data_IF_855402375302
#
_entry.id   IF_855402375302
#
_cell.length_a   1.000
_cell.length_b   1.000
_cell.length_c   1.000
_cell.angle_alpha   90.00
_cell.angle_beta   90.00
_cell.angle_gamma   90.00
#
_symmetry.space_group_name_H-M   'P 1'
#
loop_
_entity.id
_entity.type
_entity.pdbx_description
1 polymer ?
#
# COMPACT_ATOMS: atom_id res chain seq x y z
N UNK A 1 26.56 -16.88 -11.25
CA UNK A 1 26.38 -17.37 -12.49
C UNK A 1 25.72 -18.83 -12.05
N UNK A 2 24.35 -18.41 -11.47
CA UNK A 2 23.73 -19.73 -11.03
C UNK A 2 22.38 -19.98 -11.92
N UNK A 3 22.05 -18.90 -12.77
CA UNK A 3 20.61 -19.21 -13.34
C UNK A 3 20.66 -19.95 -14.82
N UNK A 4 21.97 -20.07 -15.32
CA UNK A 4 21.97 -20.85 -16.71
C UNK A 4 21.50 -22.63 -16.56
N UNK A 5 21.23 -22.87 -15.54
CA UNK A 5 20.76 -24.63 -15.49
C UNK A 5 19.34 -24.72 -15.69
N UNK A 6 18.33 -23.39 -15.86
CA UNK A 6 17.05 -23.68 -14.81
C UNK A 6 16.49 -23.08 -16.59
N UNK A 7 15.51 -24.00 -17.35
CA UNK A 7 14.87 -23.28 -18.36
C UNK A 7 13.38 -22.84 -17.68
N UNK A 8 13.07 -21.33 -17.46
CA UNK A 8 11.87 -20.77 -16.97
C UNK A 8 11.04 -20.30 -18.53
N UNK A 9 10.09 -20.45 -18.55
CA UNK A 9 9.47 -20.16 -19.43
C UNK A 9 8.99 -18.18 -19.32
N UNK A 10 9.06 -18.04 -17.71
CA UNK A 10 9.03 -16.76 -17.31
C UNK A 10 10.34 -16.26 -16.56
N UNK A 11 10.76 -15.03 -16.47
CA UNK A 11 11.41 -15.34 -15.43
C UNK A 11 11.04 -15.18 -13.89
N UNK A 12 11.67 -15.99 -12.93
CA UNK A 12 11.14 -16.35 -11.70
C UNK A 12 11.78 -15.37 -10.68
N UNK A 13 11.32 -15.71 -9.55
CA UNK A 13 11.78 -14.96 -8.26
C UNK A 13 11.32 -13.33 -8.11
N UNK A 14 10.55 -12.85 -9.45
CA UNK A 14 10.06 -11.45 -9.24
C UNK A 14 8.16 -11.80 -8.63
N UNK A 15 7.71 -12.88 -8.86
CA UNK A 15 6.25 -12.62 -8.54
C UNK A 15 6.43 -13.39 -6.96
N UNK A 16 5.10 -12.77 -5.89
CA UNK A 16 5.25 -13.13 -4.67
C UNK A 16 3.77 -13.55 -4.56
N UNK A 17 3.13 -13.42 -5.93
CA UNK A 17 1.60 -14.16 -5.55
C UNK A 17 1.35 -15.06 -6.48
N UNK A 18 0.93 -15.75 -6.20
CA UNK A 18 0.73 -17.25 -7.21
C UNK A 18 -0.72 -16.45 -8.08
N UNK A 19 -0.79 -17.27 -9.58
CA UNK A 19 -1.94 -17.14 -10.06
C UNK A 19 -3.65 -16.79 -9.89
N UNK A 20 -3.76 -17.74 -9.02
CA UNK A 20 -5.14 -17.70 -7.82
C UNK A 20 -4.79 -15.48 -6.95
N UNK A 21 -4.01 -15.19 -7.03
CA UNK A 21 -3.67 -13.86 -6.09
C UNK A 21 -3.31 -13.57 -4.97
N UNK A 22 -2.93 -15.04 -4.15
CA UNK A 22 -2.86 -15.25 -3.21
C UNK A 22 -1.01 -15.05 -2.98
N UNK A 23 -0.46 -14.58 -1.82
CA UNK A 23 0.71 -14.73 -1.26
C UNK A 23 1.49 -15.73 -1.23
N UNK A 24 2.24 -16.35 -1.71
CA UNK A 24 3.02 -17.60 -1.97
C UNK A 24 3.68 -18.06 -0.52
N UNK A 25 3.49 -16.60 0.32
CA UNK A 25 4.28 -17.17 1.64
C UNK A 25 3.23 -16.75 2.73
N UNK A 26 2.76 -17.86 3.12
CA UNK A 26 1.82 -18.08 4.55
C UNK A 26 1.91 -16.33 5.00
N UNK A 27 3.04 -16.23 5.74
CA UNK A 27 3.21 -15.20 6.84
C UNK A 27 2.63 -13.39 5.80
N UNK A 28 3.54 -13.40 4.72
CA UNK A 28 2.85 -12.24 3.83
C UNK A 28 1.39 -12.16 3.51
N UNK A 29 0.99 -13.53 3.48
CA UNK A 29 -0.98 -13.79 2.92
C UNK A 29 -1.62 -13.69 4.21
N UNK A 30 -1.12 -13.68 5.41
CA UNK A 30 -1.95 -13.19 6.76
C UNK A 30 -1.55 -11.80 6.91
N UNK A 31 -0.82 -10.99 6.56
CA UNK A 31 -0.33 -10.19 6.41
C UNK A 31 -1.70 -8.96 5.42
N UNK A 32 -1.62 -9.63 4.36
CA UNK A 32 -2.10 -9.05 3.28
C UNK A 32 -3.83 -9.09 4.28
N UNK A 33 -4.21 -10.30 4.70
CA UNK A 33 -5.23 -10.33 5.25
C UNK A 33 -5.83 -9.09 6.47
N UNK A 34 -4.76 -9.14 6.76
CA UNK A 34 -4.93 -8.58 8.32
C UNK A 34 -5.16 -6.54 7.18
N UNK A 35 -4.54 -6.37 6.38
CA UNK A 35 -4.71 -4.87 5.84
C UNK A 35 -5.83 -5.18 5.15
N UNK A 36 -6.32 -5.94 4.50
CA UNK A 36 -7.81 -6.13 4.05
C UNK A 36 -8.67 -6.12 4.91
N UNK A 37 -8.86 -6.48 6.45
CA UNK A 37 -9.78 -6.17 7.48
C UNK A 37 -9.78 -4.78 7.75
N UNK A 38 -7.86 -4.47 8.06
CA UNK A 38 -7.92 -2.94 9.07
C UNK A 38 -8.52 -1.97 8.00
N UNK A 39 -8.52 -2.33 6.94
CA UNK A 39 -8.83 -0.97 5.95
C UNK A 39 -10.71 -1.05 5.86
N UNK A 40 -10.90 -1.83 6.45
CA UNK A 40 -12.88 -1.84 6.94
C UNK A 40 -12.34 -0.44 7.52
N UNK A 41 -11.95 -0.21 8.36
CA UNK A 41 -11.48 0.58 9.64
C UNK A 41 -11.77 2.10 8.95
N UNK A 42 -11.95 2.81 9.66
CA UNK A 42 -11.22 4.63 8.74
C UNK A 42 -9.96 5.04 10.20
N UNK A 43 -9.12 5.46 9.11
CA UNK A 43 -8.12 5.85 9.46
C UNK A 43 -6.75 6.10 8.99
N UNK A 44 -5.88 5.77 9.67
CA UNK A 44 -4.36 4.98 9.20
C UNK A 44 -3.77 4.12 9.38
N UNK A 45 -3.25 3.09 8.38
CA UNK A 45 -2.33 1.88 8.57
C UNK A 45 -1.27 1.89 8.06
N UNK A 46 -0.47 1.59 8.58
CA UNK A 46 1.12 1.59 8.29
C UNK A 46 1.74 0.18 8.07
N UNK A 47 2.16 0.05 6.81
CA UNK A 47 2.84 -0.97 6.14
C UNK A 47 4.33 -0.77 5.42
N UNK A 48 5.47 -1.19 6.32
CA UNK A 48 6.36 -0.85 5.95
C UNK A 48 7.93 -1.73 5.73
N UNK A 49 8.93 -1.94 5.08
CA UNK A 49 9.78 -2.48 4.50
C UNK A 49 10.27 -2.21 3.64
N UNK A 50 11.38 -2.07 3.75
CA UNK A 50 12.85 -2.25 2.62
C UNK A 50 13.06 -2.74 1.25
N UNK A 51 12.05 -3.33 1.17
CA UNK A 51 11.89 -3.94 0.20
C UNK A 51 10.77 -3.39 -0.63
N UNK A 52 10.55 -2.58 -1.10
CA UNK A 52 9.82 -1.34 -1.93
C UNK A 52 8.44 -2.83 -3.16
N UNK A 53 9.36 -3.77 -3.66
CA UNK A 53 8.71 -4.45 -4.47
C UNK A 53 7.36 -4.77 -4.29
N UNK A 54 7.71 -5.56 -2.55
CA UNK A 54 7.00 -6.21 -1.83
C UNK A 54 5.67 -5.76 -1.45
N UNK A 55 6.19 -4.04 -1.38
CA UNK A 55 5.62 -3.36 -0.62
C UNK A 55 4.26 -3.00 -1.89
N UNK A 56 4.61 -2.49 -3.07
CA UNK A 56 3.89 -2.68 -4.21
C UNK A 56 3.01 -3.84 -4.72
N UNK A 57 3.37 -4.83 -4.22
CA UNK A 57 2.54 -6.40 -4.61
C UNK A 57 1.34 -6.14 -3.59
N UNK A 58 1.43 -6.02 -2.60
CA UNK A 58 0.35 -5.58 -1.24
C UNK A 58 -0.54 -4.42 -1.43
N UNK A 59 -0.29 -3.05 -2.08
CA UNK A 59 -1.04 -2.58 -2.90
C UNK A 59 -1.48 -2.79 -4.07
N UNK A 60 -0.86 -3.68 -5.04
CA UNK A 60 -1.68 -4.09 -5.87
C UNK A 60 -2.53 -5.59 -5.67
N UNK A 61 -2.75 -5.92 -4.68
CA UNK A 61 -3.43 -6.97 -4.35
C UNK A 61 -4.60 -6.47 -3.56
N UNK A 62 -4.23 -5.51 -2.77
CA UNK A 62 -5.38 -4.52 -2.43
C UNK A 62 -6.33 -3.62 -3.43
N UNK A 63 -6.20 -3.05 -4.51
CA UNK A 63 -6.57 -3.01 -6.01
C UNK A 63 -7.13 -4.04 -6.43
N UNK A 64 -6.64 -5.14 -6.32
CA UNK A 64 -7.46 -6.25 -7.01
C UNK A 64 -8.76 -6.96 -6.51
N UNK A 65 -8.90 -6.20 -4.92
CA UNK A 65 -9.38 -6.93 -4.04
C UNK A 65 -10.54 -6.05 -3.66
N UNK A 66 -10.59 -4.31 -4.64
CA UNK A 66 -11.61 -3.46 -4.32
C UNK A 66 -11.45 -2.31 -5.12
N UNK A 67 -12.60 -2.09 -6.08
CA UNK A 67 -12.40 -0.59 -7.03
C UNK A 67 -12.53 0.39 -5.65
N UNK A 68 -12.29 0.73 -4.63
CA UNK A 68 -12.66 1.50 -3.58
C UNK A 68 -10.96 2.06 -3.79
N UNK A 69 -10.42 1.34 -4.15
CA UNK A 69 -8.52 1.66 -3.95
C UNK A 69 -8.25 2.53 -4.91
N UNK A 70 -7.75 3.65 -4.15
CA UNK A 70 -6.74 4.69 -5.05
C UNK A 70 -5.14 4.56 -4.54
N UNK A 71 -4.59 4.69 -5.67
CA UNK A 71 -2.64 4.68 -5.04
C UNK A 71 -2.29 5.71 -5.72
N UNK A 72 -1.91 6.22 -4.68
CA UNK A 72 -0.68 7.44 -5.43
C UNK A 72 0.62 6.80 -4.61
N UNK A 73 1.96 7.20 -6.04
CA UNK A 73 3.00 7.39 -5.33
C UNK A 73 3.70 8.75 -4.75
N UNK A 74 4.14 8.78 -3.69
CA UNK A 74 4.99 10.21 -3.42
C UNK A 74 6.19 10.29 -4.18
N UNK A 75 7.03 9.56 -4.39
CA UNK A 75 8.48 9.98 -5.07
C UNK A 75 8.35 10.95 -6.86
N UNK A 76 8.93 11.33 -6.60
CA UNK A 76 9.98 11.83 -5.85
C UNK A 76 10.12 13.06 -4.70
N UNK A 77 9.19 13.64 -4.79
CA UNK A 77 8.22 14.24 -3.49
C UNK A 77 6.75 14.69 -3.65
N UNK A 78 6.15 14.35 -2.47
CA UNK A 78 4.46 14.60 -2.74
C UNK A 78 4.18 15.72 -1.59
N UNK A 79 3.56 16.61 -1.97
CA UNK A 79 3.09 18.08 -1.43
C UNK A 79 1.98 17.97 -1.17
N UNK A 80 0.84 19.14 -0.09
CA UNK A 80 0.01 19.39 -0.36
C UNK A 80 -0.88 18.87 -2.11
N UNK A 81 -0.66 20.33 -2.69
CA UNK A 81 -1.33 20.69 -3.47
C UNK A 81 -1.18 19.69 -4.51
N UNK A 82 0.62 18.58 -4.48
CA UNK A 82 0.33 17.59 -5.46
C UNK A 82 -0.90 16.15 -5.21
N UNK A 83 -1.00 16.32 -4.04
CA UNK A 83 -1.79 15.06 -3.77
C UNK A 83 -3.42 15.68 -3.80
N UNK A 84 -3.69 16.39 -3.47
CA UNK A 84 -4.92 17.58 -3.95
C UNK A 84 -5.44 17.06 -5.28
N UNK A 85 -4.46 17.24 -6.22
CA UNK A 85 -4.11 17.40 -7.83
C UNK A 85 -4.72 15.91 -8.36
N UNK A 86 -3.60 14.85 -7.66
CA UNK A 86 -3.61 13.48 -7.36
C UNK A 86 -5.18 12.74 -7.49
N UNK A 87 -5.85 13.47 -6.39
CA UNK A 87 -6.93 12.88 -5.70
C UNK A 87 -8.01 13.62 -6.69
N UNK A 88 -8.10 14.77 -7.11
CA UNK A 88 -8.66 15.44 -7.95
C UNK A 88 -8.28 16.51 -8.86
N UNK A 89 -7.86 16.53 -9.89
CA UNK A 89 -7.26 17.58 -10.84
C UNK A 89 -7.95 18.89 -10.89
N UNK A 90 -9.54 19.05 -10.60
CA UNK A 90 -10.18 20.20 -10.78
C UNK A 90 -9.70 20.94 -9.15
N UNK A 91 -9.14 20.73 -8.42
CA UNK A 91 -8.08 21.42 -7.29
C UNK A 91 -7.46 22.37 -7.47
N UNK A 92 -6.87 22.11 -8.69
CA UNK A 92 -5.73 23.01 -9.20
C UNK A 92 -6.03 24.35 -9.11
N UNK A 93 -7.11 24.87 -9.55
CA UNK A 93 -8.09 26.14 -9.75
C UNK A 93 -8.33 26.79 -7.91
N UNK A 94 -8.45 25.88 -7.07
CA UNK A 94 -8.54 25.99 -5.84
C UNK A 94 -7.85 26.47 -4.60
N UNK A 95 -7.42 27.71 -4.37
CA UNK A 95 -6.86 28.59 -3.47
C UNK A 95 -6.84 27.84 -2.08
N UNK A 96 -7.62 27.93 -1.72
CA UNK A 96 -8.14 27.45 -0.94
C UNK A 96 -8.54 25.86 -0.11
N UNK A 97 -7.42 25.42 1.13
CA UNK A 97 -6.50 23.97 0.98
C UNK A 97 -8.38 23.34 1.37
N UNK A 98 -9.09 23.68 2.15
CA UNK A 98 -9.85 23.07 2.77
C UNK A 98 -11.36 23.00 1.77
N UNK A 99 -11.60 24.06 1.04
CA UNK A 99 -12.28 23.97 -0.01
C UNK A 99 -11.45 22.59 -0.89
N UNK A 100 -10.53 22.22 -1.37
CA UNK A 100 -9.92 21.54 -2.41
C UNK A 100 -10.24 19.88 -1.16
N UNK A 101 -10.16 19.83 -0.51
CA UNK A 101 -11.00 18.90 0.29
C UNK A 101 -11.68 18.62 0.34
N UNK A 102 -12.57 19.13 0.50
CA UNK A 102 -14.52 19.12 0.35
C UNK A 102 -14.72 18.79 -1.31
N UNK A 103 -14.03 19.11 -1.97
CA UNK A 103 -14.27 18.92 -3.36
C UNK A 103 -13.61 17.74 -4.07
N UNK A 104 -12.57 17.02 -3.23
CA UNK A 104 -12.17 15.67 -3.50
C UNK A 104 -13.13 14.99 -2.52
N UNK A 105 -13.58 15.00 -1.40
CA UNK A 105 -14.69 13.95 -1.03
C UNK A 105 -16.08 14.51 -1.31
N UNK A 106 -16.18 15.41 -1.90
CA UNK A 106 -17.68 15.26 -2.77
C UNK A 106 -17.93 15.06 -3.52
N UNK A 107 -16.37 14.91 -4.87
CA UNK A 107 -16.25 13.76 -6.18
C UNK A 107 -16.65 12.17 -5.72
N UNK A 108 -15.99 11.75 -4.44
CA UNK A 108 -15.99 10.75 -4.28
C UNK A 108 -17.42 10.05 -4.00
N UNK A 109 -17.85 11.20 -3.38
CA UNK A 109 -19.66 10.26 -2.89
C UNK A 109 -20.79 11.17 -3.75
N UNK A 110 -20.45 11.69 -4.88
CA UNK A 110 -20.84 11.97 -6.02
C UNK A 110 -21.31 10.34 -7.23
N UNK A 111 -19.68 9.74 -6.85
CA UNK A 111 -19.45 8.68 -7.28
C UNK A 111 -20.73 7.51 -6.58
N UNK A 112 -21.35 7.77 -5.44
CA UNK A 112 -21.83 6.88 -5.03
C UNK A 112 -21.24 5.92 -3.75
N UNK A 113 -20.04 6.29 -3.81
CA UNK A 113 -18.73 5.39 -2.74
C UNK A 113 -19.17 5.97 -1.20
N UNK A 114 -19.20 4.66 -0.76
CA UNK A 114 -19.57 5.53 0.92
C UNK A 114 -18.08 5.18 1.69
N UNK A 115 -17.14 4.82 1.03
CA UNK A 115 -15.57 4.30 1.64
C UNK A 115 -14.53 4.43 0.50
N UNK A 116 -13.61 5.01 0.68
CA UNK A 116 -12.09 4.82 -0.08
C UNK A 116 -10.92 4.53 0.33
N UNK A 117 -10.66 3.44 0.19
CA UNK A 117 -9.16 3.25 0.35
C UNK A 117 -7.91 4.45 -0.38
N UNK A 118 -7.31 5.20 0.15
CA UNK A 118 -6.05 5.62 -0.35
C UNK A 118 -4.75 5.09 0.36
N UNK A 119 -3.94 4.39 -0.75
CA UNK A 119 -2.64 3.62 -0.92
C UNK A 119 -1.69 4.93 -0.65
N UNK A 120 -0.84 5.16 -0.32
CA UNK A 120 0.24 5.85 -0.59
C UNK A 120 1.59 5.02 -0.73
N UNK A 121 2.44 5.25 -1.83
CA UNK A 121 3.62 4.74 -1.75
C UNK A 121 5.11 5.32 -1.51
N UNK A 122 5.94 4.99 -0.84
CA UNK A 122 7.01 5.72 -0.73
C UNK A 122 6.69 6.73 0.39
N UNK A 123 6.24 6.77 1.28
CA UNK A 123 5.74 7.92 2.27
C UNK A 123 6.84 8.33 3.15
N UNK A 124 8.01 7.82 2.80
CA UNK A 124 9.55 9.14 2.98
C UNK A 124 9.34 10.31 2.25
N UNK A 125 8.91 10.72 0.88
CA UNK A 125 8.78 11.48 0.30
C UNK A 125 7.78 12.51 0.21
N UNK A 126 6.97 12.03 1.17
CA UNK A 126 6.04 12.91 1.51
C UNK A 126 6.24 14.10 2.67
N UNK A 127 5.96 15.47 2.15
CA UNK A 127 6.39 16.72 2.73
C UNK A 127 5.48 16.70 4.27
N UNK A 128 5.76 17.86 4.89
CA UNK A 128 4.60 18.33 6.57
C UNK A 128 3.42 18.43 5.63
N UNK A 129 3.11 19.23 4.89
CA UNK A 129 2.30 19.79 4.41
C UNK A 129 1.19 18.87 3.53
N UNK A 130 1.64 17.52 3.24
CA UNK A 130 0.80 16.78 2.48
C UNK A 130 0.48 16.18 3.68
N UNK A 131 1.33 15.92 4.79
CA UNK A 131 0.40 14.84 6.13
C UNK A 131 -0.37 16.09 6.56
N UNK A 132 -0.41 17.48 7.07
CA UNK A 132 -1.05 18.18 7.33
C UNK A 132 -2.59 18.07 6.43
N UNK A 133 -2.59 18.31 5.00
CA UNK A 133 -3.73 17.59 4.50
C UNK A 133 -4.64 16.57 4.45
N UNK A 134 -3.54 15.58 4.96
CA UNK A 134 -3.93 13.72 4.83
C UNK A 134 -4.98 13.97 6.19
N UNK A 135 -4.41 14.49 7.15
CA UNK A 135 -5.11 14.85 8.86
C UNK A 135 -6.30 15.10 8.42
N UNK A 136 -6.83 16.94 7.90
CA UNK A 136 -7.59 17.56 7.38
C UNK A 136 -8.33 16.68 6.35
N UNK A 137 -7.90 15.80 5.46
CA UNK A 137 -9.26 14.52 4.71
C UNK A 137 -9.91 14.09 5.31
N UNK A 138 -9.01 13.11 6.56
CA UNK A 138 -9.25 12.29 7.17
C UNK A 138 -10.17 13.01 7.96
N UNK A 139 -10.80 14.03 8.70
CA UNK A 139 -11.29 14.80 9.96
C UNK A 139 -12.59 15.10 9.34
N UNK A 140 -11.87 15.65 7.72
CA UNK A 140 -13.12 16.05 6.89
C UNK A 140 -14.13 14.94 6.72
N UNK A 141 -13.76 13.44 5.97
CA UNK A 141 -14.21 12.24 5.49
C UNK A 141 -14.75 12.28 7.01
N UNK A 142 -14.88 12.16 7.84
CA UNK A 142 -14.88 11.88 9.45
C UNK A 142 -16.69 12.80 9.70
N UNK A 143 -16.76 13.71 9.75
CA UNK A 143 -17.93 14.75 9.60
C UNK A 143 -18.77 14.38 8.77
N UNK A 144 -18.12 13.98 7.66
CA UNK A 144 -19.09 13.61 6.40
C UNK A 144 -20.04 12.23 6.26
N UNK A 145 -19.66 11.49 7.69
CA UNK A 145 -20.05 10.34 7.79
C UNK A 145 -19.14 9.49 6.78
N UNK A 146 -18.09 9.64 5.92
CA UNK A 146 -17.09 8.81 5.05
C UNK A 146 -16.35 8.02 5.24
N UNK A 147 -16.06 6.99 4.85
CA UNK A 147 -15.16 5.88 5.64
C UNK A 147 -13.82 6.32 4.55
N UNK A 148 -13.11 6.70 5.26
CA UNK A 148 -11.75 6.90 4.76
C UNK A 148 -10.79 6.13 5.16
N UNK A 149 -9.75 4.70 4.41
CA UNK A 149 -8.92 4.31 4.99
C UNK A 149 -7.57 4.80 4.13
N UNK A 150 -6.48 5.05 5.29
CA UNK A 150 -5.55 5.05 4.45
C UNK A 150 -3.97 4.23 4.59
N UNK A 151 -3.25 3.77 3.85
CA UNK A 151 -2.37 3.08 3.66
C UNK A 151 -1.54 3.74 3.58
N UNK A 152 -0.63 4.00 4.52
CA UNK A 152 0.69 4.42 3.95
C UNK A 152 1.97 3.16 4.07
N UNK A 153 2.91 3.35 3.00
CA UNK A 153 4.03 2.27 2.51
C UNK A 153 5.55 3.03 1.84
N UNK A 154 5.77 2.72 2.78
CA UNK A 154 7.29 3.23 2.55
C UNK A 154 8.73 2.17 3.44
N UNK A 155 10.08 2.62 3.38
CA UNK A 155 11.32 2.20 4.51
C UNK A 155 10.43 1.89 5.91
N UNK A 156 11.67 0.78 6.12
CA UNK A 156 10.60 0.19 7.94
C UNK A 156 11.06 1.53 8.88
N UNK A 157 12.16 2.09 8.98
CA UNK A 157 12.81 3.29 9.42
C UNK A 157 11.55 4.27 9.50
N UNK A 158 10.21 4.37 8.50
CA UNK A 158 9.79 5.42 7.83
C UNK A 158 7.92 5.05 9.33
N UNK A 159 8.63 4.20 9.47
CA UNK A 159 7.34 3.90 10.82
C UNK A 159 6.95 5.13 11.58
N UNK A 160 8.10 6.00 11.99
CA UNK A 160 8.07 6.88 13.29
C UNK A 160 7.52 8.12 12.25
N UNK A 161 6.52 7.54 11.05
CA UNK A 161 6.22 9.26 10.31
C UNK A 161 4.47 8.71 11.06
N UNK A 162 4.23 8.08 11.67
CA UNK A 162 2.75 7.89 12.16
C UNK A 162 2.84 8.11 13.73
N UNK A 163 4.18 8.41 14.41
CA UNK A 163 4.27 8.90 15.71
C UNK A 163 4.09 10.81 15.63
N UNK A 164 4.17 11.38 14.36
CA UNK A 164 4.19 12.31 14.32
C UNK A 164 2.81 13.20 14.64
N UNK A 165 2.45 14.17 14.91
CA UNK A 165 1.38 14.74 15.54
C UNK A 165 0.60 14.97 14.74
N UNK A 166 0.23 14.87 13.41
CA UNK A 166 -0.85 15.31 12.16
C UNK A 166 -1.34 14.10 11.96
N UNK A 167 -0.63 12.95 12.40
CA UNK A 167 -0.73 11.45 12.06
C UNK A 167 -1.56 10.24 13.01
N UNK A 168 -0.75 10.68 13.76
CA UNK A 168 -0.75 9.65 15.43
C UNK A 168 -1.91 9.37 15.62
N UNK A 169 -3.02 10.71 15.88
CA UNK A 169 -3.81 10.46 16.21
C UNK A 169 -5.32 10.10 15.34
N UNK A 170 -4.92 9.56 14.25
CA UNK A 170 -5.68 8.77 12.93
C UNK A 170 -5.02 7.16 12.80
N UNK A 171 -3.73 6.65 13.29
CA UNK A 171 -3.22 5.66 13.26
C UNK A 171 -3.93 4.77 14.40
N UNK A 172 -4.41 3.56 13.53
CA UNK A 172 -4.76 2.78 14.34
C UNK A 172 -3.95 1.20 14.12
N UNK A 173 -3.22 0.99 13.04
CA UNK A 173 -2.68 -0.11 12.93
C UNK A 173 -1.19 -0.07 12.51
N UNK A 174 -0.35 -0.28 12.72
CA UNK A 174 1.17 -0.56 11.83
C UNK A 174 1.36 -1.84 11.76
N UNK A 175 2.29 -2.10 10.83
CA UNK A 175 3.47 -3.25 11.16
C UNK A 175 4.56 -3.05 9.99
N UNK A 176 5.59 -3.10 10.76
CA UNK A 176 7.28 -3.48 10.15
C UNK A 176 7.00 -4.79 9.56
N UNK A 177 7.01 -5.28 8.31
CA UNK A 177 7.80 -6.48 7.85
C UNK A 177 9.11 -6.94 8.27
N UNK A 178 8.93 -8.38 8.99
CA UNK A 178 9.89 -9.01 8.81
C UNK A 178 10.83 -9.45 7.51
N UNK A 179 11.95 -10.11 7.50
CA UNK A 179 12.74 -10.79 6.32
C UNK A 179 11.53 -12.17 6.80
N UNK A 180 11.73 -12.76 6.30
CA UNK A 180 11.21 -13.94 5.77
C UNK A 180 12.67 -15.19 6.18
N UNK A 181 12.44 -16.06 7.28
CA UNK A 181 12.88 -17.22 7.71
C UNK A 181 13.40 -18.03 6.47
N UNK A 182 14.73 -18.70 7.07
CA UNK A 182 15.10 -20.03 5.91
C UNK A 182 13.89 -20.52 5.90
N UNK A 183 13.40 -21.25 6.51
CA UNK A 183 12.20 -22.27 6.11
C UNK A 183 11.21 -21.75 5.42
N UNK A 184 10.48 -20.02 5.24
CA UNK A 184 9.72 -19.71 4.78
C UNK A 184 10.17 -18.90 3.12
N UNK A 185 11.88 -18.98 2.65
CA UNK A 185 12.25 -18.89 1.91
C UNK A 185 12.61 -19.57 1.36
N UNK A 186 12.83 -21.31 1.79
CA UNK A 186 12.95 -22.47 1.05
C UNK A 186 11.69 -22.85 0.29
N UNK A 187 10.64 -22.35 1.17
CA UNK A 187 9.05 -22.78 1.14
C UNK A 187 8.49 -21.85 -0.03
N UNK A 188 9.09 -20.33 0.00
CA UNK A 188 8.99 -19.71 -1.14
C UNK A 188 9.53 -20.03 -2.63
N UNK A 189 10.45 -20.45 -2.59
CA UNK A 189 11.64 -21.03 -3.86
C UNK A 189 10.61 -22.38 -4.01
N UNK A 190 10.40 -23.48 -3.36
CA UNK A 190 9.37 -24.74 -3.63
C UNK A 190 8.35 -24.34 -4.37
N UNK A 191 7.47 -23.24 -3.95
CA UNK A 191 6.19 -23.04 -4.45
C UNK A 191 6.59 -22.12 -5.98
N UNK A 192 7.66 -21.27 -5.95
CA UNK A 192 7.23 -20.68 -7.02
C UNK A 192 8.24 -22.04 -8.37
N UNK A 193 8.77 -23.30 -8.01
CA UNK A 193 9.21 -24.02 -8.80
C UNK A 193 7.90 -24.74 -9.14
N UNK A 194 6.86 -24.80 -8.23
CA UNK A 194 6.05 -25.73 -8.63
C UNK A 194 4.75 -25.31 -9.20
N UNK A 195 4.40 -23.84 -9.47
CA UNK A 195 3.91 -22.99 -10.48
C UNK A 195 4.19 -23.03 -11.67
N UNK A 196 5.99 -23.17 -11.51
CA UNK A 196 6.54 -22.86 -13.18
C UNK A 196 7.02 -24.51 -13.63
N UNK A 197 5.86 -25.05 -13.33
CA UNK A 197 6.26 -26.45 -13.44
C UNK A 197 8.07 -26.82 -13.73
N UNK A 198 8.76 -26.54 -12.83
CA UNK A 198 10.12 -26.47 -12.53
C UNK A 198 10.22 -27.77 -11.77
N UNK A 199 11.39 -28.81 -12.52
CA UNK A 199 11.37 -30.40 -12.20
C UNK A 199 12.78 -30.29 -11.01
N UNK A 200 13.11 -28.92 -10.67
CA UNK A 200 14.67 -29.28 -9.80
C UNK A 200 14.36 -27.69 -9.22
N UNK A 201 14.56 -27.88 -8.01
CA UNK A 201 14.80 -26.32 -6.93
C UNK A 201 16.19 -26.07 -7.32
N UNK A 202 15.94 -24.98 -7.22
CA UNK A 202 17.60 -24.06 -7.88
C UNK A 202 18.47 -23.48 -6.33
N UNK A 203 18.03 -24.74 -5.49
CA UNK A 203 19.15 -24.28 -4.22
C UNK A 203 19.28 -26.23 -4.20
N UNK A 204 20.28 -26.71 -3.69
CA UNK A 204 20.90 -27.45 -3.30
C UNK A 204 20.01 -28.53 -2.06
N UNK A 205 19.86 -29.68 -2.23
CA UNK A 205 19.61 -30.02 -0.92
C UNK A 205 20.21 -30.12 0.42
#
# INVERSE_FOLDING_TARGET
>A
MYQSHFNFKNPPFRTITRLSGDFLVPYHQDVFNLLKEKTQLAGIIGLFCDDAPLLSHFIDALKASSNTVIAINAFPKLSASSLLYKLNPGTKAIKDRIQAVDAVLRQWQEGKAKSRVLTIAHSEAMKESCREVLGTLLTRAQELNFRLAVVLTGAAEQERLLKQPELREYTHTHHVLRPLTCREYLSYVQAQCEEHDCEHSPLPP
#
